data_IF_373141110737
#
_entry.id   IF_373141110737
#
_cell.length_a   1.000
_cell.length_b   1.000
_cell.length_c   1.000
_cell.angle_alpha   90.00
_cell.angle_beta   90.00
_cell.angle_gamma   90.00
#
_symmetry.space_group_name_H-M   'P 1'
#
loop_
_entity.id
_entity.type
_entity.pdbx_description
1 polymer ?
#
# COMPACT_ATOMS: atom_id res chain seq x y z
N UNK A 1 17.95 -29.06 -8.35
CA UNK A 1 17.03 -28.30 -9.40
C UNK A 1 16.43 -27.23 -8.31
N UNK A 2 17.24 -26.08 -8.91
CA UNK A 2 16.86 -24.39 -8.79
C UNK A 2 15.54 -23.63 -9.13
N UNK A 3 14.58 -24.07 -8.48
CA UNK A 3 13.25 -23.30 -9.10
C UNK A 3 13.87 -21.83 -9.19
N UNK A 4 14.07 -21.47 -11.03
CA UNK A 4 14.04 -20.10 -10.99
C UNK A 4 12.49 -19.53 -10.86
N UNK A 5 12.55 -18.68 -10.09
CA UNK A 5 11.03 -18.32 -10.16
C UNK A 5 10.44 -17.13 -11.11
N UNK A 6 10.05 -17.56 -12.01
CA UNK A 6 9.51 -16.31 -13.14
C UNK A 6 9.30 -15.15 -12.80
N UNK A 7 10.14 -14.07 -12.98
CA UNK A 7 10.11 -12.60 -12.35
C UNK A 7 9.06 -12.30 -13.57
N UNK A 8 7.95 -11.98 -13.10
CA UNK A 8 6.95 -11.01 -13.39
C UNK A 8 7.24 -9.66 -13.77
N UNK A 9 7.72 -9.28 -14.86
CA UNK A 9 8.17 -8.01 -15.20
C UNK A 9 7.19 -7.26 -15.06
N UNK A 10 6.89 -6.11 -14.66
CA UNK A 10 5.68 -5.10 -13.99
C UNK A 10 5.59 -4.06 -13.02
N UNK A 11 5.90 -4.52 -12.01
CA UNK A 11 5.88 -4.57 -10.39
C UNK A 11 7.47 -3.96 -9.62
N UNK A 12 8.04 -2.64 -9.06
CA UNK A 12 9.04 -3.07 -8.28
C UNK A 12 8.89 -3.63 -7.13
N UNK A 13 9.43 -3.97 -6.37
CA UNK A 13 9.65 -4.59 -5.19
C UNK A 13 9.79 -3.52 -4.39
N UNK A 14 8.88 -3.35 -3.11
CA UNK A 14 8.97 -1.91 -2.01
C UNK A 14 9.67 -3.08 -0.99
N UNK A 15 10.68 -2.23 -0.31
CA UNK A 15 10.97 -2.44 0.92
C UNK A 15 11.29 -4.44 1.79
N UNK A 16 11.79 -5.09 -0.21
CA UNK A 16 12.52 -6.34 -0.51
C UNK A 16 10.82 -7.17 -0.61
N UNK A 17 9.85 -6.92 -0.10
CA UNK A 17 9.00 -7.79 -0.35
C UNK A 17 8.01 -7.16 -1.74
N UNK A 18 7.91 -8.38 -2.59
CA UNK A 18 6.45 -8.02 -3.71
C UNK A 18 5.41 -7.63 -3.11
N UNK A 19 4.95 -6.25 -3.54
CA UNK A 19 3.83 -6.07 -3.12
C UNK A 19 2.60 -6.78 -3.46
N UNK A 20 2.03 -7.12 -2.21
CA UNK A 20 0.93 -8.45 -2.57
C UNK A 20 -0.85 -7.70 -2.36
N UNK A 21 -1.92 -7.98 -3.01
CA UNK A 21 -3.22 -7.21 -3.16
C UNK A 21 -4.35 -7.85 -1.79
N UNK A 22 -4.36 -6.89 -1.10
CA UNK A 22 -5.31 -6.72 -0.32
C UNK A 22 -6.80 -6.34 0.01
N UNK A 23 -7.98 -6.46 0.23
CA UNK A 23 -8.93 -5.80 0.10
C UNK A 23 -9.76 -5.45 1.44
N UNK A 24 -9.66 -4.11 1.89
CA UNK A 24 -9.99 -4.10 3.17
C UNK A 24 -11.70 -3.55 3.01
N UNK A 25 -12.50 -4.18 4.17
CA UNK A 25 -13.86 -3.28 4.15
C UNK A 25 -13.95 -2.10 4.75
N UNK A 26 -14.63 -0.50 4.20
CA UNK A 26 -14.93 0.56 5.11
C UNK A 26 -16.18 0.87 4.69
N UNK A 27 -16.73 1.85 5.47
CA UNK A 27 -17.81 2.93 5.27
C UNK A 27 -17.35 3.53 4.42
N UNK A 28 -18.47 4.18 3.23
CA UNK A 28 -18.13 5.46 2.11
C UNK A 28 -17.40 6.59 2.84
N UNK A 29 -17.80 7.15 4.05
CA UNK A 29 -17.10 8.17 4.78
C UNK A 29 -15.71 7.84 5.34
N UNK A 30 -15.33 6.50 5.99
CA UNK A 30 -14.34 6.29 6.16
C UNK A 30 -13.56 5.92 4.60
N UNK A 31 -13.81 5.20 3.44
CA UNK A 31 -13.30 5.46 2.46
C UNK A 31 -12.48 6.27 2.00
N UNK A 32 -13.45 8.05 1.94
CA UNK A 32 -13.79 9.37 1.53
C UNK A 32 -12.75 9.85 2.66
N UNK A 33 -12.52 9.38 3.63
CA UNK A 33 -11.79 10.44 4.58
C UNK A 33 -10.14 10.01 4.62
N UNK A 34 -10.09 8.08 4.03
CA UNK A 34 -8.63 7.80 3.97
C UNK A 34 -8.00 8.44 2.48
N UNK A 35 -8.69 8.51 1.79
CA UNK A 35 -8.25 9.26 0.23
C UNK A 35 -7.99 10.95 0.60
N UNK A 36 -8.68 11.27 1.59
CA UNK A 36 -8.07 12.87 1.90
C UNK A 36 -7.17 13.11 2.36
N UNK A 37 -6.75 12.23 3.22
CA UNK A 37 -5.51 11.89 4.20
C UNK A 37 -4.71 11.70 3.37
N UNK A 38 -4.71 10.70 2.66
CA UNK A 38 -3.50 10.13 1.41
C UNK A 38 -3.16 11.63 0.62
N UNK A 39 -3.94 11.90 0.05
CA UNK A 39 -4.14 13.25 -0.34
C UNK A 39 -3.43 14.89 -0.42
N UNK A 40 -3.54 14.94 1.26
CA UNK A 40 -2.98 15.71 2.37
C UNK A 40 -2.16 15.30 2.44
N UNK A 41 -1.28 14.38 2.63
CA UNK A 41 0.01 14.05 3.11
C UNK A 41 0.98 13.60 1.64
N UNK A 42 0.69 14.05 0.44
CA UNK A 42 1.08 14.38 -1.07
C UNK A 42 1.40 11.99 -1.11
N UNK A 43 0.63 11.40 -0.44
CA UNK A 43 0.73 9.86 -1.41
C UNK A 43 -0.70 9.27 -1.77
N UNK A 44 -0.25 8.55 -2.28
CA UNK A 44 -1.10 7.59 -2.91
C UNK A 44 -1.79 7.09 -1.70
N UNK A 45 -2.95 6.63 -1.85
CA UNK A 45 -4.05 5.50 -1.06
C UNK A 45 -3.47 4.43 -0.67
N UNK A 46 -2.75 3.79 -1.65
CA UNK A 46 -1.85 2.42 -1.41
C UNK A 46 -0.62 2.96 -0.38
N UNK A 47 0.60 3.90 -0.58
CA UNK A 47 1.45 4.31 -0.43
C UNK A 47 0.85 4.75 1.56
N UNK A 48 0.27 5.56 1.47
CA UNK A 48 -0.67 5.57 2.72
C UNK A 48 -1.04 5.04 3.50
N UNK A 49 -1.66 4.07 3.19
CA UNK A 49 -1.97 2.52 4.01
C UNK A 49 -1.02 1.64 4.22
N UNK A 50 -0.04 1.76 3.36
CA UNK A 50 1.01 1.40 3.42
C UNK A 50 2.27 1.64 5.12
N UNK A 51 2.18 2.87 5.65
CA UNK A 51 2.75 3.61 5.78
C UNK A 51 2.25 3.52 7.23
N UNK A 52 1.15 3.75 7.46
CA UNK A 52 0.48 3.64 8.62
C UNK A 52 0.09 1.84 9.11
N UNK A 53 0.09 1.16 8.22
CA UNK A 53 0.52 -0.15 8.43
C UNK A 53 1.47 -0.34 8.81
N UNK A 54 2.73 -0.08 8.47
CA UNK A 54 4.32 -0.46 8.94
C UNK A 54 4.70 0.28 10.22
N UNK A 55 4.08 1.50 10.82
CA UNK A 55 4.51 2.80 11.61
C UNK A 55 3.63 2.75 12.47
N UNK A 56 2.03 2.20 12.43
CA UNK A 56 0.74 2.76 12.96
C UNK A 56 0.41 4.30 13.26
N UNK A 57 0.88 5.00 12.84
CA UNK A 57 1.24 6.23 12.55
C UNK A 57 0.57 6.83 11.23
N UNK A 58 -0.13 8.00 11.46
CA UNK A 58 -0.67 9.12 10.73
C UNK A 58 0.64 9.38 9.70
N UNK A 59 1.08 9.11 8.41
CA UNK A 59 2.31 10.46 7.39
C UNK A 59 1.40 11.57 7.71
N UNK A 60 2.93 12.59 8.26
CA UNK A 60 2.75 13.65 7.85
C UNK A 60 2.30 14.67 6.78
#
# INVERSE_FOLDING_TARGET
>A
MSEEIKRKIGRPRLHEEAKKSYSIKATETGWRGLKLLAANSGLSLSEYLEFLGRTGTLPE
#
